data_IF_797655103387
#
_entry.id   IF_797655103387
#
_cell.length_a   1.000
_cell.length_b   1.000
_cell.length_c   1.000
_cell.angle_alpha   90.00
_cell.angle_beta   90.00
_cell.angle_gamma   90.00
#
_symmetry.space_group_name_H-M   'P 1'
#
loop_
_entity.id
_entity.type
_entity.pdbx_description
1 polymer ?
#
# COMPACT_ATOMS: atom_id res chain seq x y z
N UNK A 1 16.97 4.97 -17.15
CA UNK A 1 16.06 3.91 -17.83
C UNK A 1 15.44 3.35 -16.44
N UNK A 2 14.53 3.41 -15.82
CA UNK A 2 13.87 2.59 -14.72
C UNK A 2 13.30 1.15 -16.08
N UNK A 3 13.69 -0.29 -15.57
CA UNK A 3 13.37 -1.49 -16.80
C UNK A 3 11.71 -1.11 -16.51
N UNK A 4 11.00 -1.86 -18.03
CA UNK A 4 9.99 -1.74 -18.54
C UNK A 4 9.45 -3.35 -16.86
N UNK A 5 8.10 -3.05 -16.89
CA UNK A 5 7.68 -3.87 -16.04
C UNK A 5 6.84 -5.14 -16.97
N UNK A 6 7.63 -6.52 -16.95
CA UNK A 6 7.24 -7.29 -17.58
C UNK A 6 5.85 -8.45 -16.97
N UNK A 7 4.69 -8.30 -17.91
CA UNK A 7 3.64 -9.21 -17.53
C UNK A 7 3.36 -10.34 -18.21
N UNK A 8 3.64 -11.39 -17.73
CA UNK A 8 3.26 -12.70 -17.67
C UNK A 8 1.52 -13.15 -17.32
N UNK A 9 0.96 -13.21 -18.49
CA UNK A 9 -0.93 -13.43 -18.13
C UNK A 9 -0.46 -15.71 -18.76
N UNK A 10 -0.74 -16.10 -17.87
CA UNK A 10 -0.20 -17.93 -17.76
C UNK A 10 -1.68 -18.84 -18.00
N UNK A 11 -1.95 -18.94 -18.65
CA UNK A 11 -3.82 -19.51 -18.99
C UNK A 11 -3.24 -21.06 -19.06
N UNK A 12 -4.18 -22.22 -17.97
CA UNK A 12 -3.83 -23.05 -17.42
C UNK A 12 -5.12 -23.81 -17.09
N UNK A 13 -5.23 -24.98 -17.91
CA UNK A 13 -6.30 -26.10 -17.70
C UNK A 13 -6.36 -26.40 -15.58
N UNK A 14 -7.57 -27.92 -15.35
CA UNK A 14 -7.04 -27.94 -14.11
C UNK A 14 -5.92 -28.99 -13.65
N UNK A 15 -5.95 -29.93 -14.85
CA UNK A 15 -4.23 -30.42 -15.26
C UNK A 15 -3.29 -29.96 -15.10
N UNK A 16 -2.87 -28.84 -15.35
CA UNK A 16 -1.50 -28.07 -15.54
C UNK A 16 -1.59 -27.29 -14.08
N UNK A 17 -2.86 -26.71 -13.42
CA UNK A 17 -2.60 -25.69 -12.20
C UNK A 17 -1.73 -25.90 -11.01
N UNK A 18 -2.14 -26.91 -10.60
CA UNK A 18 -0.98 -27.26 -9.74
C UNK A 18 0.92 -27.22 -10.13
N UNK A 19 0.95 -27.90 -10.99
CA UNK A 19 2.22 -27.41 -11.26
C UNK A 19 2.81 -26.29 -11.46
N UNK A 20 1.81 -25.43 -12.32
CA UNK A 20 1.90 -23.79 -12.44
C UNK A 20 1.87 -23.22 -11.05
N UNK A 21 1.26 -23.51 -10.49
CA UNK A 21 1.51 -22.88 -8.84
C UNK A 21 2.85 -23.39 -8.05
N UNK A 22 2.75 -24.47 -8.41
CA UNK A 22 4.11 -25.05 -7.36
C UNK A 22 5.13 -23.92 -8.53
N UNK A 23 5.51 -24.09 -9.55
CA UNK A 23 6.52 -23.20 -9.74
C UNK A 23 6.40 -22.06 -9.47
N UNK A 24 5.18 -21.34 -10.00
CA UNK A 24 5.32 -19.47 -9.01
C UNK A 24 5.25 -19.72 -7.90
N UNK A 25 5.17 -20.45 -6.77
CA UNK A 25 5.72 -20.27 -5.40
C UNK A 25 7.18 -20.48 -5.22
N UNK A 26 7.64 -21.07 -6.15
CA UNK A 26 9.46 -21.85 -6.18
C UNK A 26 9.85 -20.52 -6.96
N UNK A 27 9.65 -19.56 -8.04
CA UNK A 27 10.03 -18.60 -8.47
C UNK A 27 9.86 -17.31 -8.09
N UNK A 28 9.17 -17.02 -7.43
CA UNK A 28 8.03 -15.85 -6.97
C UNK A 28 8.07 -15.23 -5.58
N UNK A 29 8.70 -14.36 -5.20
CA UNK A 29 8.58 -14.21 -3.52
C UNK A 29 7.61 -13.01 -3.15
N UNK A 30 6.96 -12.55 -4.38
CA UNK A 30 6.06 -11.25 -4.25
C UNK A 30 4.56 -11.34 -4.33
N UNK A 31 4.15 -12.66 -4.71
CA UNK A 31 2.91 -13.24 -5.43
C UNK A 31 2.34 -12.45 -6.87
N UNK A 32 1.19 -13.27 -6.68
CA UNK A 32 0.43 -12.94 -8.18
C UNK A 32 -0.72 -12.66 -8.22
N UNK A 33 -1.37 -12.79 -9.17
CA UNK A 33 -3.08 -12.74 -9.46
C UNK A 33 -3.46 -13.80 -9.66
N UNK A 34 -4.79 -14.18 -9.47
CA UNK A 34 -5.68 -15.56 -10.36
C UNK A 34 -6.84 -15.02 -10.34
N UNK A 35 -7.24 -15.22 -11.51
CA UNK A 35 -8.76 -15.41 -12.02
C UNK A 35 -8.87 -16.49 -12.57
N UNK A 36 -10.40 -16.58 -12.36
CA UNK A 36 -11.44 -18.03 -12.98
C UNK A 36 -11.77 -17.54 -14.28
N UNK A 37 -11.38 -18.10 -15.34
CA UNK A 37 -12.23 -17.60 -16.74
C UNK A 37 -13.32 -18.10 -16.71
N UNK A 38 -14.10 -17.94 -18.29
CA UNK A 38 -15.43 -18.46 -17.73
C UNK A 38 -15.42 -19.93 -18.87
N UNK A 39 -14.42 -20.02 -19.17
CA UNK A 39 -13.76 -21.55 -19.87
C UNK A 39 -13.44 -22.71 -19.00
N UNK A 40 -13.85 -22.35 -17.60
CA UNK A 40 -12.99 -23.00 -16.29
C UNK A 40 -11.82 -23.25 -16.33
N UNK A 41 -10.75 -22.39 -16.90
CA UNK A 41 -9.10 -22.35 -17.07
C UNK A 41 -8.89 -20.98 -15.87
N UNK A 42 -7.69 -21.34 -15.42
CA UNK A 42 -7.01 -20.50 -14.69
C UNK A 42 -6.19 -19.58 -15.26
N UNK A 43 -6.53 -18.52 -15.36
CA UNK A 43 -5.28 -17.07 -15.43
C UNK A 43 -4.34 -16.91 -14.78
N UNK A 44 -3.24 -17.25 -14.33
CA UNK A 44 -2.06 -16.78 -13.61
C UNK A 44 -1.82 -15.64 -14.34
N UNK A 45 -1.47 -14.64 -13.10
CA UNK A 45 -0.67 -12.78 -13.92
C UNK A 45 0.18 -12.33 -13.16
N UNK A 46 1.38 -12.79 -13.71
CA UNK A 46 2.93 -12.74 -12.46
C UNK A 46 3.01 -10.95 -13.47
N UNK A 47 4.13 -9.82 -12.48
CA UNK A 47 4.38 -8.63 -12.95
C UNK A 47 6.19 -8.84 -12.50
N UNK A 48 7.01 -9.34 -13.45
CA UNK A 48 8.39 -9.23 -13.03
C UNK A 48 9.21 -8.18 -13.58
N UNK A 49 9.72 -7.42 -12.20
CA UNK A 49 10.31 -6.32 -12.06
C UNK A 49 11.90 -6.46 -12.98
N UNK A 50 12.09 -7.63 -12.45
CA UNK A 50 13.29 -8.37 -13.05
C UNK A 50 13.48 -9.08 -13.86
N UNK A 51 14.52 -9.08 -15.17
CA UNK A 51 15.09 -10.03 -16.21
C UNK A 51 15.31 -11.43 -15.79
N UNK A 52 16.09 -11.43 -14.63
CA UNK A 52 16.65 -13.03 -14.14
C UNK A 52 15.08 -13.60 -14.43
N UNK A 53 14.26 -13.20 -12.62
CA UNK A 53 13.40 -13.70 -12.10
C UNK A 53 12.26 -14.63 -13.58
N UNK A 54 12.06 -13.36 -14.51
CA UNK A 54 11.12 -13.58 -15.82
C UNK A 54 12.04 -14.84 -16.33
N UNK A 55 12.85 -15.09 -16.55
CA UNK A 55 13.98 -15.76 -17.30
C UNK A 55 13.94 -17.24 -16.67
N UNK A 56 13.81 -17.64 -15.42
CA UNK A 56 14.26 -18.91 -14.25
C UNK A 56 12.48 -19.00 -14.59
N UNK A 57 11.59 -18.47 -14.22
CA UNK A 57 10.67 -18.58 -14.37
C UNK A 57 10.09 -18.80 -15.46
N UNK A 58 10.55 -18.31 -16.76
CA UNK A 58 9.72 -18.93 -18.22
C UNK A 58 10.68 -20.27 -18.61
N UNK A 59 11.85 -20.09 -18.09
CA UNK A 59 12.81 -21.29 -18.30
C UNK A 59 11.96 -22.66 -17.67
N UNK A 60 11.69 -22.84 -16.46
CA UNK A 60 11.08 -23.56 -15.60
C UNK A 60 9.83 -23.87 -16.31
N UNK A 61 9.14 -22.71 -16.97
CA UNK A 61 7.70 -23.75 -17.26
C UNK A 61 7.76 -24.29 -18.61
N UNK A 62 8.99 -23.78 -19.42
CA UNK A 62 9.22 -24.61 -21.19
C UNK A 62 9.60 -25.72 -20.26
N UNK A 63 10.22 -26.16 -19.10
CA UNK A 63 10.65 -27.43 -18.88
C UNK A 63 9.69 -28.30 -18.28
N UNK A 64 8.54 -27.59 -17.63
CA UNK A 64 7.60 -28.92 -16.62
C UNK A 64 6.28 -29.01 -17.90
N UNK A 65 6.33 -27.65 -18.96
CA UNK A 65 5.02 -28.27 -19.53
C UNK A 65 5.29 -27.67 -20.56
N UNK A 66 6.08 -28.07 -22.04
CA UNK A 66 6.65 -27.63 -23.01
C UNK A 66 5.39 -27.70 -23.69
N UNK A 67 5.02 -26.14 -24.50
CA UNK A 67 3.84 -26.20 -25.15
C UNK A 67 2.72 -25.03 -24.94
N UNK A 68 3.09 -24.90 -23.60
CA UNK A 68 2.40 -23.91 -22.61
C UNK A 68 2.63 -22.55 -23.35
N UNK A 69 1.14 -22.02 -23.39
CA UNK A 69 1.55 -20.81 -24.00
C UNK A 69 1.53 -19.78 -22.79
N UNK A 70 2.53 -18.41 -22.84
CA UNK A 70 2.71 -17.58 -21.91
C UNK A 70 2.82 -15.98 -22.33
N UNK A 71 1.65 -15.41 -22.64
CA UNK A 71 1.60 -14.13 -23.45
C UNK A 71 2.43 -13.41 -22.05
N UNK A 72 3.36 -12.23 -22.99
CA UNK A 72 3.96 -11.61 -22.48
C UNK A 72 4.38 -10.07 -23.03
N UNK A 73 3.58 -9.25 -22.16
CA UNK A 73 3.14 -7.94 -21.94
C UNK A 73 4.30 -6.60 -21.44
N UNK A 74 4.76 -6.22 -22.34
CA UNK A 74 5.64 -4.89 -21.50
C UNK A 74 4.84 -3.78 -21.05
N UNK A 75 4.72 -3.84 -19.83
CA UNK A 75 3.88 -2.44 -19.49
C UNK A 75 5.27 -1.64 -19.06
N UNK A 76 4.98 -0.30 -19.93
CA UNK A 76 5.37 0.75 -19.26
C UNK A 76 5.34 1.24 -17.97
N UNK A 77 6.50 0.99 -17.27
CA UNK A 77 6.53 1.98 -16.06
C UNK A 77 5.49 3.32 -16.34
N UNK A 78 3.96 3.38 -16.61
CA UNK A 78 3.49 4.52 -16.19
C UNK A 78 3.99 4.66 -14.84
N UNK A 79 4.63 6.45 -14.39
CA UNK A 79 4.71 6.97 -13.68
C UNK A 79 3.89 6.78 -12.00
N UNK A 80 3.96 5.35 -12.11
CA UNK A 80 2.70 4.94 -10.88
C UNK A 80 2.46 5.83 -9.47
N UNK A 81 3.45 6.60 -9.50
CA UNK A 81 3.92 7.86 -8.72
C UNK A 81 2.99 9.05 -8.93
N UNK A 82 2.57 8.99 -10.39
CA UNK A 82 1.84 10.05 -10.92
C UNK A 82 -0.05 9.49 -10.82
N UNK A 83 -0.13 8.67 -11.48
CA UNK A 83 -1.48 8.36 -11.63
C UNK A 83 -1.93 7.93 -10.02
N UNK A 84 -1.55 7.42 -9.31
CA UNK A 84 -2.18 6.90 -7.88
C UNK A 84 -2.26 8.37 -7.32
N UNK A 85 -1.62 9.20 -7.43
CA UNK A 85 -2.45 10.47 -7.05
C UNK A 85 -3.32 11.20 -7.03
N UNK A 86 -3.51 10.45 -8.30
CA UNK A 86 -5.13 11.06 -8.73
C UNK A 86 -6.23 10.47 -7.67
N UNK A 87 -5.65 9.32 -7.11
CA UNK A 87 -6.85 8.60 -6.64
C UNK A 87 -6.98 9.09 -4.83
N UNK A 88 -6.08 9.95 -4.60
CA UNK A 88 -6.01 10.46 -3.55
C UNK A 88 -6.80 11.92 -2.89
N UNK A 89 -7.78 11.81 -2.28
CA UNK A 89 -8.75 12.33 -1.49
C UNK A 89 -8.62 12.77 -0.71
N UNK A 90 -9.09 14.25 0.24
CA UNK A 90 -8.40 14.50 1.51
C UNK A 90 -9.88 13.94 1.95
N UNK A 91 -9.27 13.03 3.41
CA UNK A 91 -9.77 12.79 4.48
C UNK A 91 -10.44 13.54 5.53
N UNK A 92 -11.30 13.87 6.01
CA UNK A 92 -12.13 14.36 7.05
C UNK A 92 -12.61 13.51 8.02
N UNK A 93 -11.86 13.18 9.56
CA UNK A 93 -11.98 12.64 10.79
C UNK A 93 -12.01 13.62 11.67
N UNK A 94 -12.72 14.20 11.87
CA UNK A 94 -13.65 15.16 13.44
C UNK A 94 -12.76 16.30 13.03
N UNK A 95 -12.06 16.77 14.18
CA UNK A 95 -11.32 18.31 14.10
C UNK A 95 -9.60 18.23 13.05
N UNK A 96 -9.91 17.12 12.46
CA UNK A 96 -8.68 16.57 11.48
C UNK A 96 -9.31 16.42 10.03
N UNK A 97 -8.20 17.09 9.06
CA UNK A 97 -8.40 16.60 7.80
C UNK A 97 -6.92 16.27 7.06
N UNK A 98 -6.82 14.93 6.87
CA UNK A 98 -6.05 13.81 6.84
C UNK A 98 -5.14 14.30 4.58
N UNK A 99 -4.52 14.93 4.54
CA UNK A 99 -4.14 15.01 2.95
C UNK A 99 -2.65 14.65 2.45
N UNK A 100 -2.35 14.49 1.45
CA UNK A 100 -0.83 14.34 0.93
C UNK A 100 -0.35 15.43 1.09
N UNK A 101 0.80 16.16 0.95
CA UNK A 101 1.45 17.15 0.46
C UNK A 101 1.13 17.72 -0.70
N UNK A 102 1.04 17.05 -1.89
CA UNK A 102 0.25 18.52 -3.17
C UNK A 102 -1.01 18.26 -3.19
N UNK A 103 -1.85 18.30 -2.27
CA UNK A 103 -3.21 18.60 -2.10
C UNK A 103 -3.25 19.47 -1.13
N UNK A 104 -2.18 20.01 -0.04
CA UNK A 104 -2.52 20.88 1.18
C UNK A 104 -2.66 22.29 0.59
N UNK A 105 -2.11 22.94 -0.55
CA UNK A 105 -2.02 24.35 -0.72
C UNK A 105 -4.03 24.62 -1.53
N UNK A 106 -4.76 23.09 -2.23
CA UNK A 106 -5.61 23.30 -2.94
C UNK A 106 -6.79 23.20 -2.33
N UNK A 107 -6.79 21.96 -1.24
CA UNK A 107 -7.75 22.10 -0.03
C UNK A 107 -8.16 22.78 1.36
N UNK A 108 -9.61 23.08 0.39
CA UNK A 108 -9.50 24.04 2.00
C UNK A 108 -9.83 23.10 3.12
N UNK A 109 -9.53 23.95 4.21
CA UNK A 109 -9.16 22.89 5.58
C UNK A 109 -9.96 23.01 6.33
N UNK A 110 -11.32 23.99 6.02
CA UNK A 110 -12.18 24.51 6.79
C UNK A 110 -12.73 24.16 8.40
N UNK A 111 -12.15 24.85 8.66
CA UNK A 111 -11.45 24.96 10.11
C UNK A 111 -10.69 23.75 10.54
N UNK A 112 -10.06 22.34 10.26
CA UNK A 112 -9.90 21.52 10.54
C UNK A 112 -7.77 21.99 10.54
N UNK A 113 -7.61 21.11 11.09
CA UNK A 113 -6.50 20.63 11.70
C UNK A 113 -5.64 19.64 10.55
N UNK A 114 -4.67 20.29 9.98
CA UNK A 114 -4.14 19.53 8.70
C UNK A 114 -3.03 18.76 9.31
N UNK A 115 -3.21 17.28 8.81
CA UNK A 115 -2.15 16.21 8.91
C UNK A 115 -1.73 16.06 7.61
N UNK A 116 -0.70 16.21 7.29
CA UNK A 116 0.01 16.11 6.08
C UNK A 116 0.55 14.46 6.43
N UNK A 117 0.56 13.45 5.21
CA UNK A 117 1.25 12.09 5.52
C UNK A 117 1.52 11.97 3.60
N UNK A 118 2.76 11.78 3.73
CA UNK A 118 3.35 11.47 2.36
C UNK A 118 3.27 10.00 2.18
N UNK A 119 2.13 9.51 0.84
CA UNK A 119 1.77 8.03 1.03
C UNK A 119 2.80 7.34 0.73
N UNK A 120 3.33 6.34 0.86
CA UNK A 120 4.17 5.80 0.81
C UNK A 120 3.67 4.12 0.95
N UNK A 121 4.85 3.13 1.16
CA UNK A 121 4.64 1.56 1.53
C UNK A 121 3.93 1.43 3.11
N UNK A 122 4.03 2.04 4.02
CA UNK A 122 3.55 2.17 5.14
C UNK A 122 1.87 2.18 5.29
N UNK A 123 1.33 1.31 6.25
CA UNK A 123 -0.06 1.39 6.76
C UNK A 123 -0.03 3.05 7.49
N UNK A 124 -1.73 3.58 7.16
CA UNK A 124 -2.07 4.85 7.89
C UNK A 124 -2.17 6.05 6.73
N UNK A 125 -2.25 5.52 5.52
CA UNK A 125 -2.68 6.69 4.60
C UNK A 125 -3.93 7.73 5.08
N UNK A 126 -4.16 7.09 5.55
CA UNK A 126 -5.99 7.85 6.41
C UNK A 126 -6.92 7.49 6.07
N UNK A 127 -7.06 6.66 5.01
CA UNK A 127 -8.25 5.90 4.27
C UNK A 127 -8.70 5.15 4.72
N UNK A 128 -7.99 4.05 5.62
CA UNK A 128 -8.31 3.30 6.34
C UNK A 128 -9.20 3.91 7.36
N UNK A 129 -11.04 3.23 7.50
CA UNK A 129 -12.02 3.00 8.74
C UNK A 129 -11.51 3.17 9.41
N UNK A 130 -10.63 2.60 10.38
CA UNK A 130 -9.93 2.67 11.76
C UNK A 130 -9.71 3.19 11.88
N UNK A 131 -8.34 4.29 11.39
CA UNK A 131 -7.46 5.19 11.07
C UNK A 131 -8.52 6.72 11.45
N UNK A 132 -9.58 6.54 10.61
CA UNK A 132 -11.02 7.71 10.69
C UNK A 132 -11.51 7.61 11.79
N UNK A 133 -11.95 6.17 12.47
CA UNK A 133 -11.99 5.53 13.60
C UNK A 133 -11.40 6.89 14.96
N UNK A 134 -10.31 6.27 15.17
CA UNK A 134 -9.40 6.69 15.62
C UNK A 134 -8.93 8.16 15.93
N UNK A 135 -8.98 9.09 15.25
CA UNK A 135 -8.63 10.28 14.99
C UNK A 135 -10.15 10.78 15.05
N UNK A 136 -11.11 10.35 15.23
CA UNK A 136 -12.58 10.92 15.47
C UNK A 136 -12.39 11.03 17.42
N UNK A 137 -11.91 9.22 17.63
CA UNK A 137 -11.87 9.30 18.85
C UNK A 137 -11.03 9.97 19.63
N UNK A 138 -9.94 10.54 19.29
CA UNK A 138 -9.00 11.87 19.20
C UNK A 138 -9.97 12.93 19.66
N UNK A 139 -10.42 13.39 19.02
CA UNK A 139 -11.24 14.70 18.46
C UNK A 139 -12.30 14.47 20.13
N UNK A 140 -13.37 13.52 19.93
CA UNK A 140 -14.16 13.22 21.25
C UNK A 140 -13.49 13.24 22.41
N UNK A 141 -12.35 13.24 22.84
CA UNK A 141 -11.42 12.78 24.18
C UNK A 141 -10.77 14.09 24.28
N UNK A 142 -10.48 14.67 23.39
CA UNK A 142 -10.09 16.14 23.48
C UNK A 142 -10.74 17.37 23.53
N UNK A 143 -12.51 16.94 23.08
CA UNK A 143 -13.34 17.98 23.49
C UNK A 143 -14.53 17.56 24.77
N UNK A 144 -13.94 16.22 25.13
CA UNK A 144 -14.67 16.25 26.32
C UNK A 144 -13.55 16.49 27.90
N UNK A 145 -12.47 16.64 27.20
CA UNK A 145 -11.39 17.16 28.29
C UNK A 145 -10.74 16.08 29.02
N UNK A 146 -10.86 14.99 28.31
CA UNK A 146 -10.23 14.47 29.08
C UNK A 146 -8.91 13.77 28.51
N UNK A 147 -8.58 13.83 27.10
CA UNK A 147 -7.35 14.46 26.73
C UNK A 147 -6.87 15.78 26.72
N UNK A 148 -5.47 16.19 27.26
CA UNK A 148 -5.37 17.75 27.38
C UNK A 148 -3.94 17.90 27.13
N UNK A 149 -3.68 18.98 26.17
CA UNK A 149 -2.43 19.66 26.15
C UNK A 149 -1.23 19.42 27.34
N UNK A 150 0.03 18.92 27.32
CA UNK A 150 0.98 18.61 27.93
C UNK A 150 0.76 17.44 28.75
N UNK A 151 -0.34 16.49 28.24
CA UNK A 151 -0.35 14.95 28.35
C UNK A 151 0.69 14.30 27.49
N UNK A 152 1.50 12.74 28.25
CA UNK A 152 2.11 12.21 27.31
C UNK A 152 1.90 11.14 26.26
N UNK A 153 1.46 10.85 25.19
CA UNK A 153 1.20 9.31 24.68
C UNK A 153 1.82 8.48 24.31
N UNK A 154 1.66 6.87 23.99
CA UNK A 154 2.82 6.01 23.53
C UNK A 154 1.81 5.04 22.13
N UNK A 155 2.47 5.39 20.59
CA UNK A 155 1.63 5.05 19.87
C UNK A 155 2.48 3.68 19.62
N UNK A 156 1.61 2.72 19.63
CA UNK A 156 1.58 1.35 19.40
C UNK A 156 1.42 0.86 17.75
N UNK A 157 2.87 0.34 17.36
CA UNK A 157 2.20 -0.03 15.45
C UNK A 157 1.69 1.60 14.45
N UNK A 158 2.69 2.75 14.83
CA UNK A 158 2.17 3.94 14.77
C UNK A 158 2.67 4.17 13.13
N UNK A 159 2.89 3.18 12.15
CA UNK A 159 2.68 3.23 10.50
C UNK A 159 2.83 4.73 10.29
N UNK A 160 2.44 5.31 9.71
CA UNK A 160 2.86 6.50 9.09
C UNK A 160 3.02 7.65 10.06
N UNK A 161 2.68 7.54 11.69
CA UNK A 161 3.13 8.52 12.40
C UNK A 161 1.40 9.30 12.42
N UNK A 162 0.47 8.98 12.07
CA UNK A 162 -0.48 9.86 11.81
C UNK A 162 -1.20 10.16 12.92
N UNK A 163 -1.47 9.14 13.96
CA UNK A 163 -2.02 9.48 15.11
C UNK A 163 -1.25 9.95 16.16
N UNK A 164 0.04 9.88 16.14
CA UNK A 164 1.05 10.71 16.85
C UNK A 164 1.49 12.05 16.55
N UNK A 165 0.84 12.35 15.27
CA UNK A 165 1.20 14.09 14.69
C UNK A 165 -0.45 14.54 15.45
N UNK A 166 -1.32 13.62 15.01
CA UNK A 166 -2.68 13.97 15.69
C UNK A 166 -2.74 14.60 17.16
N UNK A 167 -2.10 13.54 18.10
CA UNK A 167 -1.97 14.43 19.28
C UNK A 167 -0.98 15.34 19.48
N UNK A 168 0.26 15.46 18.85
CA UNK A 168 1.35 16.31 18.81
C UNK A 168 0.42 17.87 18.35
N UNK A 169 -0.36 17.55 17.03
CA UNK A 169 -1.04 19.21 16.65
C UNK A 169 -2.05 19.86 18.17
N UNK A 170 -2.17 18.53 19.12
CA UNK A 170 -2.96 19.22 20.22
C UNK A 170 -2.13 19.74 21.12
N UNK A 171 -1.12 19.64 21.35
CA UNK A 171 -0.31 19.79 22.44
C UNK A 171 0.46 18.72 23.17
N UNK A 172 -0.57 17.39 22.74
CA UNK A 172 0.51 16.36 23.41
C UNK A 172 2.38 16.30 23.10
N UNK A 173 2.85 15.33 23.77
CA UNK A 173 4.40 14.84 23.55
C UNK A 173 4.48 13.19 23.76
N UNK A 174 4.90 12.58 22.66
CA UNK A 174 5.27 11.17 23.29
C UNK A 174 5.85 10.33 21.79
N UNK A 175 6.03 9.21 21.99
CA UNK A 175 6.66 8.45 21.13
C UNK A 175 6.06 7.42 20.39
N UNK A 176 6.03 7.03 19.20
CA UNK A 176 5.96 5.91 18.02
C UNK A 176 6.50 4.94 17.97
N UNK A 177 6.05 3.61 17.97
CA UNK A 177 6.96 2.46 18.09
C UNK A 177 6.19 1.65 16.44
N UNK A 178 6.83 0.98 16.04
CA UNK A 178 6.47 -0.29 14.95
C UNK A 178 7.62 -1.28 14.86
N UNK A 179 7.25 -2.30 14.59
CA UNK A 179 8.13 -3.27 14.21
C UNK A 179 8.77 -3.24 12.99
N UNK A 180 8.01 -2.32 12.09
CA UNK A 180 8.50 -2.31 10.73
C UNK A 180 9.76 -1.09 10.12
N UNK A 181 10.85 -1.39 10.42
CA UNK A 181 11.65 -0.16 10.18
C UNK A 181 10.89 1.04 9.03
N UNK A 182 10.57 0.18 7.90
CA UNK A 182 10.19 1.27 7.16
C UNK A 182 8.93 1.95 7.12
N UNK A 183 8.03 1.69 7.98
CA UNK A 183 7.14 2.00 8.83
C UNK A 183 7.59 3.46 9.40
N UNK A 184 8.68 2.91 10.68
CA UNK A 184 9.54 4.36 11.32
C UNK A 184 10.07 4.99 10.48
N UNK A 185 10.51 4.81 9.42
CA UNK A 185 11.07 6.08 8.69
C UNK A 185 10.52 6.37 7.87
N UNK A 186 9.28 6.12 7.63
CA UNK A 186 7.93 6.69 7.45
C UNK A 186 7.23 7.68 8.21
N UNK A 187 7.19 7.32 9.37
CA UNK A 187 6.41 8.16 10.60
C UNK A 187 7.67 9.53 10.49
N UNK A 188 8.86 9.59 10.91
CA UNK A 188 10.05 10.32 10.67
C UNK A 188 10.43 11.62 9.73
N UNK A 189 9.71 11.16 8.60
CA UNK A 189 9.31 12.20 7.22
C UNK A 189 8.19 12.78 7.85
N UNK A 190 7.09 12.52 7.96
CA UNK A 190 5.94 13.15 8.41
C UNK A 190 6.11 14.14 8.92
#
# INVERSE_FOLDING_TARGET
ATPDLIRLDIVVDEEQYDTVAGLLVRNISYGWEEDSLPTGETRFRVHCDNAIVQENLLSALRAWLPGLDVEQTSIQRQDWTVAWREFFTPVRAGQFIVLPPWLFESTPLEGRKPIIIEPKSAFGTGHHNTTVLCLEAITELLASGRLKAGQRFFDVGTGSGILGIACCLNGLAGLGSDIDPVAVDNALEN
#
